data_IF_847600899223
#
_entry.id   IF_847600899223
#
_cell.length_a   1.000
_cell.length_b   1.000
_cell.length_c   1.000
_cell.angle_alpha   90.00
_cell.angle_beta   90.00
_cell.angle_gamma   90.00
#
_symmetry.space_group_name_H-M   'P 1'
#
loop_
_entity.id
_entity.type
_entity.pdbx_description
1 polymer ?
#
# COMPACT_ATOMS: atom_id res chain seq x y z
N UNK A 1 -19.32 -13.25 3.35
CA UNK A 1 -18.69 -11.74 2.05
C UNK A 1 -18.56 -10.72 2.39
N UNK A 2 -17.09 -9.99 1.84
CA UNK A 2 -16.92 -8.82 2.27
C UNK A 2 -16.63 -8.04 0.95
N UNK A 3 -17.49 -6.36 1.70
CA UNK A 3 -17.68 -5.45 0.87
C UNK A 3 -16.03 -4.21 0.84
N UNK A 4 -15.91 -3.86 -0.21
CA UNK A 4 -14.19 -3.01 -0.67
C UNK A 4 -14.91 -2.26 -0.99
N UNK A 5 -14.92 -0.66 -0.86
CA UNK A 5 -15.32 0.56 -1.30
C UNK A 5 -13.40 0.71 -1.99
N UNK A 6 -13.21 1.40 -3.64
CA UNK A 6 -12.34 1.23 -3.78
C UNK A 6 -12.02 3.40 -4.65
N UNK A 7 -11.28 3.82 -3.92
CA UNK A 7 -11.11 5.29 -4.12
C UNK A 7 -10.03 5.68 -5.03
N UNK A 8 -10.36 6.29 -6.01
CA UNK A 8 -9.22 6.23 -7.07
C UNK A 8 -8.64 7.55 -6.55
N UNK A 9 -9.54 8.90 -6.47
CA UNK A 9 -9.05 10.51 -6.16
C UNK A 9 -9.02 11.17 -7.25
N UNK A 10 -9.88 10.99 -8.13
CA UNK A 10 -9.16 11.69 -9.38
C UNK A 10 -9.77 12.69 -9.23
N UNK A 11 -9.53 14.03 -9.94
CA UNK A 11 -9.72 15.13 -9.68
C UNK A 11 -10.36 15.35 -10.96
N UNK A 12 -11.50 15.31 -11.49
CA UNK A 12 -12.04 15.74 -13.18
C UNK A 12 -12.56 17.50 -12.96
N UNK A 13 -12.86 17.97 -12.25
CA UNK A 13 -12.74 19.06 -12.15
C UNK A 13 -12.06 19.93 -11.42
N UNK A 14 -11.02 20.75 -12.57
CA UNK A 14 -9.79 21.60 -11.77
C UNK A 14 -10.32 22.76 -11.13
N UNK A 15 -11.19 23.41 -11.35
CA UNK A 15 -11.79 24.79 -10.19
C UNK A 15 -12.29 23.78 -9.24
N UNK A 16 -12.58 22.89 -8.73
CA UNK A 16 -12.91 22.19 -7.20
C UNK A 16 -11.23 21.83 -7.13
N UNK A 17 -10.13 22.66 -5.90
CA UNK A 17 -8.91 22.24 -5.40
C UNK A 17 -8.53 20.88 -4.65
N UNK A 18 -7.65 20.66 -4.86
CA UNK A 18 -6.84 19.19 -4.02
C UNK A 18 -7.55 18.40 -2.98
N UNK A 19 -8.52 19.78 -2.23
CA UNK A 19 -8.85 19.85 -0.86
C UNK A 19 -10.15 18.82 -1.05
N UNK A 20 -10.75 19.45 -1.95
CA UNK A 20 -12.37 18.82 -2.07
C UNK A 20 -12.46 16.97 -2.86
N UNK A 21 -11.16 16.92 -3.00
CA UNK A 21 -11.09 15.76 -3.48
C UNK A 21 -10.96 14.58 -2.20
N UNK A 22 -10.27 15.29 -1.49
CA UNK A 22 -9.37 14.62 0.25
C UNK A 22 -10.89 14.45 0.36
N UNK A 23 -11.31 15.76 1.20
CA UNK A 23 -13.38 15.80 1.69
C UNK A 23 -13.91 14.98 1.17
N UNK A 24 -14.08 15.16 0.00
CA UNK A 24 -14.92 14.07 -0.58
C UNK A 24 -14.68 12.28 -0.46
N UNK A 25 -13.48 12.02 -0.51
CA UNK A 25 -12.93 10.57 -0.14
C UNK A 25 -12.98 10.15 1.32
N UNK A 26 -12.98 11.61 2.24
CA UNK A 26 -12.64 11.28 3.49
C UNK A 26 -14.52 10.45 3.97
N UNK A 27 -15.11 11.65 3.30
CA UNK A 27 -16.78 11.19 3.58
C UNK A 27 -17.64 10.24 2.82
N UNK A 28 -17.05 10.31 2.23
CA UNK A 28 -17.12 8.71 1.61
C UNK A 28 -16.55 7.12 2.04
N UNK A 29 -15.37 7.16 2.76
CA UNK A 29 -14.94 6.06 3.37
C UNK A 29 -15.56 6.12 4.98
N UNK A 30 -16.13 7.32 5.31
CA UNK A 30 -17.17 7.49 6.85
C UNK A 30 -18.18 6.51 6.24
N UNK A 31 -18.87 7.28 5.36
CA UNK A 31 -20.16 5.97 4.79
C UNK A 31 -20.37 4.99 4.23
N UNK A 32 -19.22 4.38 4.26
CA UNK A 32 -18.78 3.62 3.46
C UNK A 32 -18.90 2.48 4.46
N UNK A 33 -18.21 2.73 6.15
CA UNK A 33 -18.01 2.09 7.20
C UNK A 33 -19.78 2.30 7.94
N UNK A 34 -20.71 3.23 7.97
CA UNK A 34 -21.76 3.17 8.57
C UNK A 34 -22.52 2.39 8.19
N UNK A 35 -22.22 2.51 6.78
CA UNK A 35 -23.50 1.28 6.07
C UNK A 35 -22.81 -0.23 5.74
N UNK A 36 -21.18 -0.34 6.46
CA UNK A 36 -21.22 -1.72 6.63
C UNK A 36 -20.05 -2.55 5.66
N UNK A 37 -19.43 -1.80 4.88
CA UNK A 37 -18.17 -1.94 4.36
C UNK A 37 -17.17 -2.31 5.10
N UNK A 38 -16.54 -3.24 4.81
CA UNK A 38 -15.14 -4.09 5.22
C UNK A 38 -14.01 -3.43 5.45
N UNK A 39 -13.96 -2.78 3.99
CA UNK A 39 -12.27 -2.30 3.88
C UNK A 39 -12.65 -1.07 2.80
N UNK A 40 -11.55 -0.05 2.95
CA UNK A 40 -11.29 1.24 1.89
C UNK A 40 -9.84 0.59 1.55
N UNK A 41 -10.38 0.63 0.16
CA UNK A 41 -8.85 0.87 -0.72
C UNK A 41 -8.08 2.37 -1.27
N UNK A 42 -7.41 2.42 -1.13
CA UNK A 42 -6.49 4.15 -1.86
C UNK A 42 -5.30 3.46 -2.91
N UNK A 43 -6.50 3.82 -3.86
CA UNK A 43 -5.25 3.52 -5.36
C UNK A 43 -3.77 4.97 -4.83
N UNK A 44 -3.17 4.24 -5.56
CA UNK A 44 -1.72 4.96 -5.74
C UNK A 44 -1.08 5.60 -7.13
N UNK A 45 -1.26 6.58 -7.49
CA UNK A 45 -0.63 7.79 -8.52
C UNK A 45 -0.11 9.06 -8.25
N UNK A 46 0.77 9.46 -9.19
CA UNK A 46 1.44 10.22 -9.78
C UNK A 46 1.54 11.13 -10.58
N UNK A 47 1.75 12.88 -10.57
CA UNK A 47 2.25 13.43 -11.43
C UNK A 47 0.66 14.07 -12.51
N UNK A 48 -0.55 13.70 -12.00
CA UNK A 48 -1.66 13.39 -13.04
C UNK A 48 -2.86 13.69 -11.92
N UNK A 49 -4.11 14.47 -12.77
CA UNK A 49 -5.31 14.57 -12.08
C UNK A 49 -5.71 13.18 -11.77
N UNK A 50 -5.63 12.23 -12.64
CA UNK A 50 -6.05 10.58 -12.66
C UNK A 50 -6.17 10.50 -11.04
N UNK A 51 -5.18 10.54 -10.34
CA UNK A 51 -5.44 10.88 -8.88
C UNK A 51 -4.81 11.58 -8.42
N UNK A 52 -5.15 12.22 -7.06
CA UNK A 52 -4.62 12.84 -5.80
C UNK A 52 -3.96 12.37 -5.09
N UNK A 53 -3.84 11.01 -5.35
CA UNK A 53 -3.08 10.39 -4.05
C UNK A 53 -1.86 9.78 -4.13
N UNK A 54 -0.67 10.22 -3.96
CA UNK A 54 0.38 9.91 -4.02
C UNK A 54 0.79 9.43 -2.82
N UNK A 55 0.70 8.97 -1.48
CA UNK A 55 0.73 8.21 -0.37
C UNK A 55 -0.44 7.93 0.02
N UNK A 56 -0.37 6.31 -0.42
CA UNK A 56 -2.28 5.90 0.53
C UNK A 56 -1.75 5.85 1.61
N UNK A 57 -0.31 5.42 2.21
CA UNK A 57 -0.58 5.07 3.75
C UNK A 57 -0.59 6.29 4.53
N UNK A 58 -0.59 7.58 3.78
CA UNK A 58 -0.39 8.89 4.37
C UNK A 58 -1.92 8.99 4.74
N UNK A 59 -2.39 8.70 3.78
CA UNK A 59 -4.30 9.04 3.75
C UNK A 59 -4.98 8.04 4.67
N UNK A 60 -4.15 6.65 4.88
CA UNK A 60 -4.48 5.34 5.16
C UNK A 60 -4.63 5.91 6.82
N UNK A 61 -3.25 6.72 7.46
CA UNK A 61 -3.17 7.20 8.70
C UNK A 61 -3.97 8.44 9.16
N UNK A 62 -4.61 8.96 7.77
CA UNK A 62 -5.43 10.21 8.09
C UNK A 62 -6.72 9.31 8.74
N UNK A 63 -7.25 8.72 7.75
CA UNK A 63 -8.31 7.92 7.91
C UNK A 63 -8.60 7.04 8.73
N UNK A 64 -7.23 6.29 9.73
CA UNK A 64 -7.46 5.49 10.55
C UNK A 64 -8.11 6.51 11.66
N UNK A 65 -7.77 7.52 12.06
CA UNK A 65 -7.92 8.83 13.03
C UNK A 65 -9.49 8.82 12.93
N UNK A 66 -10.25 8.65 11.44
CA UNK A 66 -11.90 9.30 11.78
C UNK A 66 -12.98 8.23 11.59
N UNK A 67 -12.18 6.54 11.77
CA UNK A 67 -12.78 5.52 11.10
C UNK A 67 -12.34 4.89 12.69
N UNK A 68 -13.31 3.82 13.22
CA UNK A 68 -13.21 2.54 14.15
C UNK A 68 -12.91 1.70 13.89
N UNK A 69 -13.58 0.67 12.44
CA UNK A 69 -14.29 -0.52 12.27
C UNK A 69 -13.43 -1.09 10.64
N UNK A 70 -13.48 0.03 9.58
CA UNK A 70 -13.57 -0.26 8.46
C UNK A 70 -11.74 -0.23 8.07
N UNK A 71 -11.80 -1.52 7.81
CA UNK A 71 -10.40 -2.03 7.04
C UNK A 71 -9.19 -0.73 6.06
N UNK A 72 -8.55 -0.21 6.38
CA UNK A 72 -7.68 0.85 5.26
C UNK A 72 -6.42 0.44 4.61
N UNK A 73 -6.03 0.49 3.46
CA UNK A 73 -4.80 0.45 2.92
C UNK A 73 -5.02 0.70 1.61
N UNK A 74 -3.54 0.47 0.77
CA UNK A 74 -3.40 0.58 -0.52
C UNK A 74 -3.71 -0.59 -1.30
N UNK A 75 -4.35 -0.80 -2.49
CA UNK A 75 -4.72 -1.21 -3.55
C UNK A 75 -4.18 -0.21 -4.78
N UNK A 76 -2.59 -0.59 -5.10
CA UNK A 76 -1.90 -1.08 -4.35
C UNK A 76 -0.72 -0.33 -3.64
N UNK A 77 0.24 -0.14 -3.54
CA UNK A 77 1.49 0.30 -3.29
C UNK A 77 2.58 -0.22 -4.08
N UNK A 78 2.66 0.63 -5.04
CA UNK A 78 3.37 0.58 -6.12
C UNK A 78 4.87 0.18 -5.59
N UNK A 79 5.43 -1.08 -5.09
CA UNK A 79 6.78 -1.01 -4.22
C UNK A 79 8.13 -0.67 -5.11
N UNK A 80 8.04 -0.61 -6.41
CA UNK A 80 9.75 -0.23 -7.02
C UNK A 80 9.98 1.12 -7.07
N UNK A 81 8.61 2.57 -6.05
CA UNK A 81 8.87 3.79 -5.90
C UNK A 81 9.34 3.85 -4.40
N UNK A 82 9.76 2.75 -4.03
CA UNK A 82 9.95 2.58 -2.45
C UNK A 82 11.31 1.80 -2.09
N UNK A 83 11.95 2.22 -0.53
CA UNK A 83 12.76 1.35 -0.12
C UNK A 83 11.86 0.67 0.85
N UNK A 84 12.12 -0.66 0.30
CA UNK A 84 11.05 -2.00 1.57
C UNK A 84 11.41 -1.06 3.09
N UNK A 85 12.41 -1.27 3.69
CA UNK A 85 12.75 -0.63 5.24
C UNK A 85 11.74 0.37 5.22
N UNK A 86 12.28 1.53 4.58
CA UNK A 86 10.88 2.99 4.90
C UNK A 86 10.04 2.40 4.61
N UNK A 87 8.67 1.43 4.24
CA UNK A 87 7.85 1.04 4.12
C UNK A 87 7.38 0.35 5.48
N UNK A 88 7.92 -1.24 5.75
CA UNK A 88 8.03 -1.34 7.07
C UNK A 88 7.75 -0.80 7.83
N UNK A 89 8.20 0.91 8.36
CA UNK A 89 8.21 1.43 9.11
C UNK A 89 6.91 2.20 9.08
N UNK A 90 6.45 2.60 8.04
CA UNK A 90 5.06 3.08 7.81
C UNK A 90 3.84 1.97 7.46
N UNK A 91 3.70 0.74 7.27
CA UNK A 91 2.77 -0.08 7.76
C UNK A 91 2.92 -0.50 9.17
N UNK A 92 4.02 -0.43 10.07
CA UNK A 92 3.19 -0.74 11.48
C UNK A 92 3.13 1.16 12.07
N UNK A 93 3.39 1.60 11.69
CA UNK A 93 2.98 2.94 11.89
C UNK A 93 1.15 3.20 11.68
N UNK A 94 0.87 2.61 10.49
CA UNK A 94 -0.44 2.66 10.16
C UNK A 94 -1.46 1.83 10.93
N UNK A 95 -0.28 0.39 11.12
CA UNK A 95 -1.23 -0.35 11.69
C UNK A 95 -1.19 -0.10 13.16
N UNK A 96 -0.50 0.50 13.92
CA UNK A 96 -0.36 0.71 15.12
C UNK A 96 -1.91 1.89 15.57
N UNK A 97 -1.47 3.23 14.39
CA UNK A 97 -2.82 4.16 14.46
C UNK A 97 -4.19 3.89 14.17
N UNK A 98 -4.37 2.99 13.47
CA UNK A 98 -5.39 2.15 13.07
C UNK A 98 -5.89 0.75 13.78
N UNK A 99 -4.95 0.78 14.94
CA UNK A 99 -5.78 -0.68 16.13
C UNK A 99 -5.91 -2.00 15.55
N UNK A 100 -4.80 -1.91 14.25
CA UNK A 100 -4.81 -3.52 13.92
C UNK A 100 -5.89 -3.28 12.53
N UNK A 101 -6.30 -2.36 11.79
CA UNK A 101 -6.93 -2.51 10.47
C UNK A 101 -6.55 -2.17 9.54
N UNK A 102 -4.92 -2.55 9.16
CA UNK A 102 -3.92 -2.15 8.17
C UNK A 102 -4.44 -3.24 7.24
N UNK A 103 -4.72 -3.09 5.95
CA UNK A 103 -4.81 -4.12 5.19
C UNK A 103 -3.80 -3.48 3.43
N UNK A 104 -2.61 -4.48 2.96
CA UNK A 104 -1.80 -3.88 2.41
C UNK A 104 -2.51 -4.88 0.71
N UNK A 105 -2.50 -4.26 0.12
CA UNK A 105 -2.06 -4.21 -1.31
C UNK A 105 -0.68 -4.03 -2.09
N UNK A 106 0.07 -5.22 -2.59
CA UNK A 106 1.23 -4.77 -3.01
C UNK A 106 1.23 -5.02 -4.66
N UNK A 107 1.94 -3.99 -5.38
CA UNK A 107 2.18 -4.20 -7.00
C UNK A 107 3.03 -3.61 -7.37
N UNK A 108 3.52 -4.16 -8.63
CA UNK A 108 4.76 -3.61 -9.52
C UNK A 108 4.80 -2.70 -10.00
N UNK A 109 3.58 -1.90 -10.36
CA UNK A 109 2.80 -0.64 -11.38
C UNK A 109 3.44 -0.60 -12.54
N UNK A 110 2.76 -0.01 -13.09
CA UNK A 110 2.19 -0.15 -14.73
C UNK A 110 2.65 0.88 -15.58
N UNK A 111 2.35 2.33 -14.59
CA UNK A 111 2.45 3.86 -15.49
C UNK A 111 3.95 4.15 -15.92
N UNK A 112 3.94 3.98 -17.16
CA UNK A 112 5.61 4.23 -17.85
C UNK A 112 5.89 5.96 -17.79
N UNK A 113 4.51 6.32 -17.49
CA UNK A 113 4.65 8.71 -17.36
C UNK A 113 5.43 8.35 -15.66
N UNK A 114 4.58 7.70 -14.97
CA UNK A 114 5.50 7.81 -13.62
C UNK A 114 6.70 7.16 -12.96
N UNK A 115 6.98 6.44 -14.01
CA UNK A 115 8.49 6.04 -13.66
C UNK A 115 9.68 6.48 -14.31
N UNK A 116 9.02 7.13 -15.45
CA UNK A 116 10.07 7.60 -16.33
C UNK A 116 10.19 8.61 -15.09
N UNK A 117 9.55 9.53 -14.71
CA UNK A 117 9.62 10.89 -13.65
C UNK A 117 10.39 10.68 -12.15
N UNK A 118 10.19 9.29 -11.84
CA UNK A 118 11.45 8.99 -11.03
C UNK A 118 12.40 8.41 -11.28
N UNK A 119 12.54 8.26 -12.24
CA UNK A 119 14.05 7.39 -12.88
C UNK A 119 14.12 6.34 -12.46
N UNK A 120 12.74 5.23 -12.24
CA UNK A 120 13.08 3.50 -11.62
C UNK A 120 12.49 3.15 -13.59
N UNK A 121 13.51 1.70 -14.07
CA UNK A 121 13.57 1.33 -14.67
C UNK A 121 11.91 0.72 -14.76
N UNK A 122 10.83 0.90 -15.38
CA UNK A 122 9.62 0.25 -15.54
C UNK A 122 10.05 -1.71 -16.08
N UNK A 123 11.18 -2.10 -16.79
CA UNK A 123 11.13 -3.23 -17.56
C UNK A 123 11.84 -3.78 -15.94
N UNK A 124 12.33 -3.31 -14.97
CA UNK A 124 12.52 -4.08 -13.59
C UNK A 124 11.85 -4.26 -13.38
N UNK A 125 10.35 -3.68 -12.75
CA UNK A 125 9.48 -3.08 -11.73
C UNK A 125 9.26 -5.02 -11.16
N UNK A 126 8.97 -5.63 -11.70
CA UNK A 126 8.28 -7.20 -11.20
C UNK A 126 9.47 -7.13 -10.56
N UNK A 127 10.82 -7.92 -10.64
CA UNK A 127 12.14 -8.19 -10.15
C UNK A 127 12.23 -7.60 -8.71
N UNK A 128 12.10 -5.90 -9.10
CA UNK A 128 12.29 -4.68 -8.02
C UNK A 128 11.35 -5.38 -6.55
N UNK A 129 10.07 -5.35 -7.31
CA UNK A 129 8.79 -5.57 -6.16
C UNK A 129 9.02 -7.21 -5.65
N UNK A 130 9.20 -7.94 -6.43
CA UNK A 130 9.60 -9.19 -5.92
C UNK A 130 10.77 -9.30 -4.66
N UNK A 131 12.09 -8.32 -4.72
CA UNK A 131 12.96 -8.49 -3.81
C UNK A 131 12.14 -7.55 -2.47
N UNK A 132 11.56 -6.58 -2.95
CA UNK A 132 11.09 -6.03 -1.96
C UNK A 132 10.00 -6.41 -0.87
N UNK A 133 8.80 -7.41 -1.44
CA UNK A 133 8.16 -7.88 -1.03
C UNK A 133 8.96 -9.05 -0.24
N UNK A 134 10.08 -10.22 -0.52
CA UNK A 134 10.90 -10.99 -0.07
C UNK A 134 10.96 -10.14 1.45
N UNK A 135 11.56 -9.02 1.54
CA UNK A 135 12.24 -8.40 2.75
C UNK A 135 10.76 -7.79 3.61
N UNK A 136 9.38 -7.15 3.01
CA UNK A 136 8.27 -7.05 3.87
C UNK A 136 8.18 -8.71 4.33
N UNK A 137 8.31 -10.07 3.98
CA UNK A 137 7.84 -10.77 4.32
C UNK A 137 8.20 -11.45 5.71
N UNK A 138 9.75 -11.07 5.30
CA UNK A 138 10.70 -11.86 6.08
C UNK A 138 10.44 -10.61 7.95
N UNK A 139 10.42 -9.81 7.31
CA UNK A 139 10.12 -8.81 8.50
C UNK A 139 8.70 -8.89 9.02
N UNK A 140 7.57 -9.32 8.37
CA UNK A 140 6.73 -9.88 9.03
C UNK A 140 6.63 -11.26 10.00
N UNK A 141 7.23 -12.02 8.96
CA UNK A 141 7.34 -13.40 9.96
C UNK A 141 8.44 -13.22 11.06
N UNK A 142 9.95 -12.83 11.31
CA UNK A 142 10.33 -12.43 12.42
C UNK A 142 10.84 -10.91 13.16
N UNK A 143 9.96 -9.99 12.61
CA UNK A 143 10.53 -8.90 12.97
C UNK A 143 11.69 -8.07 13.09
N UNK A 144 12.71 -8.72 12.17
CA UNK A 144 13.83 -8.47 11.46
C UNK A 144 14.03 -9.14 9.56
N UNK A 145 14.96 -8.56 9.45
CA UNK A 145 15.54 -8.46 8.30
C UNK A 145 17.26 -8.56 8.02
N UNK A 146 17.45 -9.39 6.87
CA UNK A 146 18.32 -9.63 6.26
C UNK A 146 18.61 -9.97 4.97
N UNK A 147 18.66 -9.49 4.18
CA UNK A 147 18.49 -9.42 2.80
C UNK A 147 19.86 -9.17 1.82
N UNK A 148 20.01 -10.00 0.95
CA UNK A 148 21.21 -10.38 -0.15
C UNK A 148 20.82 -10.52 -1.71
N UNK A 149 20.59 -9.50 -2.04
CA UNK A 149 19.37 -9.47 -3.64
C UNK A 149 20.31 -8.67 -4.57
N UNK A 150 19.93 -8.44 -5.72
CA UNK A 150 20.30 -7.87 -7.10
C UNK A 150 19.70 -6.56 -6.67
N UNK A 151 18.92 -6.15 -6.33
CA UNK A 151 18.29 -4.62 -6.19
C UNK A 151 18.39 -4.03 -4.61
N UNK A 152 18.40 -4.71 -3.91
CA UNK A 152 18.40 -4.36 -2.16
C UNK A 152 19.76 -5.49 -1.45
N UNK A 153 20.43 -4.45 -0.70
CA UNK A 153 21.00 -5.11 0.08
C UNK A 153 20.87 -4.69 1.75
N UNK A 154 20.42 -5.40 2.75
CA UNK A 154 20.04 -5.33 3.88
C UNK A 154 20.70 -5.92 4.94
N UNK A 155 21.59 -5.04 5.40
CA UNK A 155 21.90 -6.03 6.62
C UNK A 155 21.70 -6.15 7.74
N UNK A 156 21.73 -6.52 8.85
CA UNK A 156 20.76 -7.53 9.65
C UNK A 156 20.43 -6.54 10.69
N UNK A 157 18.83 -6.02 10.63
CA UNK A 157 18.12 -4.98 10.67
C UNK A 157 16.86 -4.75 11.60
N UNK A 158 16.55 -4.67 12.88
CA UNK A 158 15.12 -4.74 13.27
C UNK A 158 14.21 -3.92 13.26
N UNK A 159 13.03 -4.39 13.00
CA UNK A 159 11.43 -2.99 12.66
C UNK A 159 11.78 -2.71 13.99
N UNK A 160 11.57 -1.25 14.10
CA UNK A 160 11.56 -0.13 14.90
C UNK A 160 10.01 -0.29 15.44
N UNK A 161 8.68 -0.32 14.61
CA UNK A 161 7.56 0.12 15.06
C UNK A 161 7.05 -1.35 14.65
N UNK A 162 6.91 -2.75 15.65
CA UNK A 162 6.50 -3.80 15.37
C UNK A 162 4.64 -3.62 15.06
N UNK A 163 3.98 -4.60 14.43
CA UNK A 163 2.63 -4.51 13.92
C UNK A 163 1.48 -4.46 15.44
N UNK A 164 0.46 -4.10 15.49
CA UNK A 164 -0.47 -4.90 16.84
C UNK A 164 -1.14 -6.24 16.15
N UNK A 165 -0.98 -6.28 14.73
CA UNK A 165 -1.18 -7.55 13.70
C UNK A 165 -0.34 -8.40 14.02
N UNK A 166 -0.12 -9.72 14.15
CA UNK A 166 1.10 -10.79 13.93
C UNK A 166 1.11 -10.41 12.31
N UNK A 167 0.63 -10.27 11.48
CA UNK A 167 1.42 -9.85 9.96
C UNK A 167 -0.14 -9.35 9.33
N UNK A 168 -0.09 -8.07 8.52
CA UNK A 168 -1.17 -7.69 8.06
C UNK A 168 -1.47 -8.29 6.88
N UNK A 169 -2.86 -8.87 6.83
CA UNK A 169 -3.38 -8.86 4.96
C UNK A 169 -2.84 -8.47 4.20
N UNK A 170 -2.28 -9.04 3.80
CA UNK A 170 -1.91 -8.95 2.00
C UNK A 170 -2.15 -8.87 0.84
N UNK A 171 -2.69 -8.35 -0.45
CA UNK A 171 -3.35 -8.86 -1.20
C UNK A 171 -2.28 -8.38 -2.34
N UNK A 172 -1.81 -9.48 -3.16
CA UNK A 172 -1.02 -9.32 -4.52
C UNK A 172 -1.88 -8.72 -5.99
N UNK A 173 -1.65 -7.18 -6.27
CA UNK A 173 -1.63 -6.59 -7.35
C UNK A 173 -1.09 -7.96 -8.44
N UNK A 174 -1.66 -8.31 -9.67
CA UNK A 174 -0.89 -8.92 -10.86
C UNK A 174 -1.26 -10.16 -11.59
N UNK A 175 -0.56 -10.73 -12.33
CA UNK A 175 -0.94 -12.08 -13.25
C UNK A 175 0.10 -12.15 -13.68
N UNK A 176 1.66 -11.93 -13.08
CA UNK A 176 2.83 -12.77 -13.80
C UNK A 176 2.53 -14.29 -12.35
N UNK A 177 3.39 -15.34 -13.74
CA UNK A 177 3.20 -16.27 -12.77
C UNK A 177 3.84 -16.86 -11.16
N UNK A 178 4.83 -15.96 -11.33
CA UNK A 178 5.98 -16.30 -10.02
C UNK A 178 4.70 -15.67 -9.27
N UNK A 179 4.17 -14.37 -9.15
CA UNK A 179 3.39 -13.78 -8.35
C UNK A 179 2.02 -14.49 -7.73
N UNK A 180 1.54 -15.19 -9.12
CA UNK A 180 0.77 -16.20 -8.73
C UNK A 180 0.75 -16.96 -7.88
N UNK A 181 1.80 -18.02 -7.96
CA UNK A 181 2.45 -18.92 -7.33
C UNK A 181 3.10 -18.79 -5.64
N UNK A 182 3.72 -17.29 -5.50
CA UNK A 182 4.08 -16.99 -4.14
C UNK A 182 2.43 -16.60 -3.33
N UNK A 183 1.78 -15.84 -4.16
CA UNK A 183 0.63 -15.93 -3.63
C UNK A 183 -0.39 -16.90 -2.97
N UNK A 184 -0.21 -18.19 -4.05
CA UNK A 184 -0.29 -19.33 -3.28
C UNK A 184 0.17 -19.82 -2.06
N UNK A 185 1.64 -19.67 -2.40
CA UNK A 185 2.23 -20.36 -1.30
C UNK A 185 1.92 -20.16 -0.17
N UNK A 186 2.02 -18.60 -0.12
CA UNK A 186 1.78 -17.55 1.09
C UNK A 186 0.22 -18.09 1.85
N UNK A 187 -0.78 -17.82 0.83
CA UNK A 187 -2.10 -18.25 1.37
C UNK A 187 -2.56 -16.57 1.59
N UNK A 188 -2.24 -15.15 0.74
CA UNK A 188 -2.85 -14.36 0.10
C UNK A 188 -4.06 -14.49 -0.40
#
# INVERSE_FOLDING_TARGET
MELGLFSLLPQRDLSLGAKQVYDDTTDMVRMAEQIGFDVAWIAEHHFGNYSMCPSPLVLASHLAGLTSKIRLGPAVLVLPLYHPLRVLGELGMVDQLSDGRLIVGFGSGYQAFEFNRFGVPLEENWAVAHEAMDILEMAFDHGRVEYQGKYFQVPETHVAVPMVQSSPRVIIAGNQPEYLHRAARRGY
#
